data_IF_015330816421
#
_entry.id   IF_015330816421
#
_cell.length_a   1.000
_cell.length_b   1.000
_cell.length_c   1.000
_cell.angle_alpha   90.00
_cell.angle_beta   90.00
_cell.angle_gamma   90.00
#
_symmetry.space_group_name_H-M   'P 1'
#
loop_
_entity.id
_entity.type
_entity.pdbx_description
1 polymer ?
#
# COMPACT_ATOMS: atom_id res chain seq x y z
N UNK A 1 0.29 -50.70 -21.96
CA UNK A 1 0.28 -49.48 -22.75
C UNK A 1 -0.72 -48.81 -22.15
N UNK A 2 -0.69 -47.13 -21.54
CA UNK A 2 -1.75 -46.29 -21.39
C UNK A 2 -1.11 -45.24 -21.49
N UNK A 3 -1.08 -44.14 -22.52
CA UNK A 3 -0.60 -42.70 -22.40
C UNK A 3 -0.95 -41.94 -21.13
N UNK A 4 0.15 -41.09 -20.36
CA UNK A 4 0.45 -40.36 -19.84
C UNK A 4 0.01 -39.30 -20.79
N UNK A 5 -1.42 -38.16 -20.22
CA UNK A 5 -1.01 -37.21 -20.91
C UNK A 5 -0.70 -35.90 -20.43
N UNK A 6 0.31 -35.75 -21.32
CA UNK A 6 0.83 -34.23 -20.77
C UNK A 6 -0.04 -33.17 -20.81
N UNK A 7 -0.60 -32.15 -19.55
CA UNK A 7 -1.19 -31.34 -19.77
C UNK A 7 0.06 -30.12 -20.03
N UNK A 8 -0.59 -29.42 -21.11
CA UNK A 8 -0.37 -28.17 -22.19
C UNK A 8 -0.27 -27.16 -21.34
N UNK A 9 0.75 -26.61 -20.60
CA UNK A 9 0.89 -25.61 -19.73
C UNK A 9 0.65 -24.79 -20.71
N UNK A 10 -0.58 -24.07 -20.72
CA UNK A 10 -1.19 -22.95 -21.39
C UNK A 10 -0.14 -21.73 -21.43
N UNK A 11 0.32 -21.57 -23.15
CA UNK A 11 1.30 -20.28 -23.19
C UNK A 11 0.48 -18.66 -23.04
N UNK A 12 0.84 -18.64 -21.82
CA UNK A 12 -0.11 -17.13 -21.52
C UNK A 12 0.55 -15.97 -22.61
N UNK A 13 -0.49 -15.52 -23.08
CA UNK A 13 0.62 -14.34 -23.93
C UNK A 13 1.33 -12.94 -23.18
N UNK A 14 1.77 -12.78 -23.43
CA UNK A 14 2.71 -11.82 -22.63
C UNK A 14 1.68 -10.54 -22.54
N UNK A 15 0.22 -10.31 -23.11
CA UNK A 15 -0.78 -8.97 -22.92
C UNK A 15 -1.83 -10.11 -22.07
N UNK A 16 -2.12 -11.08 -21.68
CA UNK A 16 -2.67 -11.74 -20.61
C UNK A 16 -1.63 -11.62 -19.51
N UNK A 17 -0.53 -12.17 -19.35
CA UNK A 17 0.20 -11.82 -18.16
C UNK A 17 0.04 -10.56 -17.98
N UNK A 18 -0.27 -9.44 -18.71
CA UNK A 18 0.23 -8.68 -17.99
C UNK A 18 -1.18 -7.54 -17.51
N UNK A 19 -2.25 -8.24 -18.06
CA UNK A 19 -3.90 -7.41 -17.78
C UNK A 19 -3.82 -7.84 -16.16
N UNK A 20 -3.32 -9.42 -16.17
CA UNK A 20 -3.36 -10.06 -14.94
C UNK A 20 -2.28 -9.80 -13.54
N UNK A 21 -1.19 -9.14 -14.19
CA UNK A 21 -0.33 -8.27 -13.13
C UNK A 21 -0.89 -6.84 -12.66
N UNK A 22 -1.62 -5.91 -13.55
CA UNK A 22 -2.31 -4.75 -13.67
C UNK A 22 -3.33 -5.25 -12.55
N UNK A 23 -4.05 -5.83 -12.34
CA UNK A 23 -5.14 -6.40 -11.42
C UNK A 23 -4.81 -7.17 -9.68
N UNK A 24 -3.39 -7.43 -10.20
CA UNK A 24 -2.47 -7.53 -8.85
C UNK A 24 -2.31 -6.18 -8.25
N UNK A 25 -1.51 -5.50 -8.89
CA UNK A 25 -1.25 -4.35 -8.05
C UNK A 25 -2.39 -3.36 -8.01
N UNK A 26 -3.64 -3.43 -8.73
CA UNK A 26 -4.68 -2.67 -8.48
C UNK A 26 -5.20 -3.17 -7.28
N UNK A 27 -5.17 -4.04 -6.44
CA UNK A 27 -5.22 -5.11 -5.65
C UNK A 27 -4.31 -4.72 -4.29
N UNK A 28 -3.63 -4.88 -4.31
CA UNK A 28 -2.24 -4.51 -3.57
C UNK A 28 -2.22 -3.33 -3.15
N UNK A 29 -2.21 -1.98 -4.02
CA UNK A 29 -2.51 -0.71 -4.12
C UNK A 29 -3.54 -0.41 -3.19
N UNK A 30 -5.19 -0.84 -3.17
CA UNK A 30 -6.23 -1.02 -2.59
C UNK A 30 -5.75 -1.43 -1.33
N UNK A 31 -5.35 -2.90 -1.09
CA UNK A 31 -5.28 -3.10 0.38
C UNK A 31 -4.32 -2.06 1.29
N UNK A 32 -2.96 -1.12 0.63
CA UNK A 32 -2.29 -0.55 0.85
C UNK A 32 -2.69 0.71 1.72
N UNK A 33 -4.18 1.31 0.72
CA UNK A 33 -4.71 2.59 1.34
C UNK A 33 -5.21 2.49 2.27
N UNK A 34 -5.93 1.34 2.94
CA UNK A 34 -6.87 1.11 3.74
C UNK A 34 -6.11 1.04 5.14
N UNK A 35 -4.48 0.63 5.29
CA UNK A 35 -3.67 1.22 6.89
C UNK A 35 -3.71 0.19 7.36
N UNK A 36 -4.05 0.63 8.80
CA UNK A 36 -4.48 -0.04 10.12
C UNK A 36 -6.17 -0.79 9.72
N UNK A 37 -6.63 -0.16 8.45
CA UNK A 37 -7.95 -1.05 8.48
C UNK A 37 -9.43 -0.15 8.56
N UNK A 38 -10.87 -0.45 7.97
CA UNK A 38 -11.17 1.01 8.40
C UNK A 38 -12.18 1.38 10.14
N UNK A 39 -11.51 -0.10 10.97
CA UNK A 39 -12.08 -0.07 12.44
C UNK A 39 -11.05 1.61 12.88
N UNK A 40 -9.96 1.16 12.66
CA UNK A 40 -8.54 2.13 13.50
C UNK A 40 -8.87 3.56 12.99
N UNK A 41 -9.07 3.31 11.48
CA UNK A 41 -9.26 5.01 10.93
C UNK A 41 -10.27 5.68 11.28
N UNK A 42 -11.72 4.87 11.13
CA UNK A 42 -12.95 5.27 12.03
C UNK A 42 -12.89 6.09 13.50
N UNK A 43 -12.31 5.09 14.35
CA UNK A 43 -11.30 5.88 15.56
C UNK A 43 -10.85 6.98 15.45
N UNK A 44 -9.62 7.16 14.46
CA UNK A 44 -8.67 8.44 14.34
C UNK A 44 -9.36 9.15 14.06
N UNK A 45 -10.54 8.97 13.16
CA UNK A 45 -11.21 10.30 13.16
C UNK A 45 -12.76 10.65 13.79
N UNK A 46 -13.02 10.19 15.02
CA UNK A 46 -13.92 10.20 16.23
C UNK A 46 -12.94 10.83 17.00
N UNK A 47 -11.65 11.17 17.24
CA UNK A 47 -10.99 11.63 18.31
C UNK A 47 -10.64 13.30 17.02
N UNK A 48 -11.49 13.53 16.02
CA UNK A 48 -10.71 14.69 15.21
C UNK A 48 -9.55 14.57 14.42
N UNK A 49 -9.05 13.52 14.57
CA UNK A 49 -7.40 13.01 13.85
C UNK A 49 -7.13 12.71 12.27
N UNK A 50 -7.19 13.55 11.48
CA UNK A 50 -7.02 13.24 10.19
C UNK A 50 -6.08 11.56 10.14
N UNK A 51 -5.71 11.01 9.59
CA UNK A 51 -4.87 10.14 8.96
C UNK A 51 -3.71 10.28 8.18
N UNK A 52 -2.47 9.65 8.21
CA UNK A 52 -1.01 10.04 7.48
C UNK A 52 -1.68 10.69 6.58
N UNK A 53 -2.00 9.74 5.14
CA UNK A 53 -2.27 9.96 3.80
C UNK A 53 -3.49 11.42 3.99
N UNK A 54 -4.27 11.94 4.79
CA UNK A 54 -5.43 13.03 4.56
C UNK A 54 -4.11 13.99 4.94
N UNK A 55 -3.37 14.12 5.87
CA UNK A 55 -2.37 15.01 6.58
C UNK A 55 -1.73 15.69 5.33
N UNK A 56 -0.94 14.23 4.61
CA UNK A 56 -0.21 14.74 3.46
C UNK A 56 -0.76 15.27 2.40
N UNK A 57 -1.61 15.03 1.99
CA UNK A 57 -2.90 15.90 0.62
C UNK A 57 -3.19 16.91 1.03
N UNK A 58 -3.58 17.13 2.56
CA UNK A 58 -3.83 18.40 3.02
C UNK A 58 -2.65 19.57 3.07
N UNK A 59 -1.74 19.21 2.96
CA UNK A 59 -0.07 19.73 2.95
C UNK A 59 0.12 19.88 1.60
N UNK A 60 0.15 19.20 1.07
CA UNK A 60 1.03 19.29 -0.35
C UNK A 60 0.01 19.78 -1.39
N UNK A 61 0.78 20.36 -2.69
CA UNK A 61 -0.39 20.58 -3.88
C UNK A 61 -1.08 19.76 -4.21
N UNK A 62 -2.40 20.23 -5.15
CA UNK A 62 -3.42 18.96 -5.43
C UNK A 62 -2.60 17.96 -6.41
N UNK A 63 -2.25 16.56 -5.93
CA UNK A 63 -2.36 15.90 -7.23
C UNK A 63 -0.99 15.64 -7.29
N UNK A 64 0.31 16.37 -6.45
CA UNK A 64 1.55 16.27 -6.69
C UNK A 64 2.01 15.39 -5.76
N UNK A 65 1.74 14.73 -5.03
CA UNK A 65 2.15 13.58 -4.44
C UNK A 65 2.67 12.51 -4.77
N UNK A 66 3.35 12.28 -4.66
CA UNK A 66 4.04 10.61 -4.65
C UNK A 66 4.91 9.86 -4.03
N UNK A 67 4.14 8.82 -3.52
CA UNK A 67 4.34 8.05 -2.23
C UNK A 67 5.21 6.82 -3.13
N UNK A 68 6.22 6.46 -2.11
CA UNK A 68 7.24 5.95 -2.02
C UNK A 68 7.29 4.22 -1.29
N UNK A 69 7.47 3.31 -1.77
CA UNK A 69 7.38 2.43 -0.68
C UNK A 69 5.95 1.42 -0.25
N UNK A 70 5.25 2.28 -0.91
CA UNK A 70 3.47 1.76 -0.62
C UNK A 70 3.20 0.55 -0.12
N UNK A 71 4.28 -0.17 -1.12
CA UNK A 71 3.94 -1.93 -0.89
C UNK A 71 4.44 -2.84 -0.40
N UNK A 72 5.52 -2.22 0.93
CA UNK A 72 6.71 -2.61 1.37
C UNK A 72 5.88 -3.24 2.54
N UNK A 73 6.85 -3.98 3.61
CA UNK A 73 6.24 -4.51 4.66
C UNK A 73 7.18 -4.66 5.52
N UNK A 74 6.83 -4.82 7.17
CA UNK A 74 8.22 -5.13 8.17
C UNK A 74 9.12 -6.86 7.65
N UNK A 75 9.95 -7.21 7.71
CA UNK A 75 10.06 -8.82 7.33
C UNK A 75 10.49 -9.33 8.81
N UNK A 76 9.84 -8.65 9.96
CA UNK A 76 10.20 -9.38 11.35
C UNK A 76 9.15 -10.42 11.35
N UNK A 77 9.87 -11.34 11.84
CA UNK A 77 9.45 -12.95 12.33
C UNK A 77 8.95 -13.20 13.84
N UNK A 78 9.42 -12.48 14.91
CA UNK A 78 9.21 -12.57 16.27
C UNK A 78 7.81 -12.23 16.20
N UNK A 79 7.95 -12.69 17.79
CA UNK A 79 6.06 -12.32 18.54
C UNK A 79 5.09 -12.08 17.53
N UNK A 80 4.75 -13.14 16.93
CA UNK A 80 3.65 -13.10 15.86
C UNK A 80 3.20 -12.48 14.64
N UNK A 81 4.53 -11.48 14.77
CA UNK A 81 4.44 -10.42 13.37
C UNK A 81 4.37 -10.88 11.63
N UNK A 82 4.59 -11.77 11.30
CA UNK A 82 4.50 -12.82 10.27
C UNK A 82 3.05 -12.79 9.81
N UNK A 83 2.12 -12.68 11.19
CA UNK A 83 0.77 -12.76 10.64
C UNK A 83 0.17 -11.61 10.50
N UNK A 84 0.89 -9.96 10.96
CA UNK A 84 0.62 -8.89 10.75
C UNK A 84 1.04 -8.00 9.47
N UNK A 85 0.97 -8.40 8.45
CA UNK A 85 1.71 -7.67 7.38
C UNK A 85 0.92 -6.21 6.84
N UNK A 86 1.26 -5.19 7.49
CA UNK A 86 0.66 -4.22 6.92
C UNK A 86 1.18 -3.26 5.58
N UNK A 87 1.41 -2.94 4.72
CA UNK A 87 1.94 -2.14 3.79
C UNK A 87 2.15 -0.80 3.86
N UNK A 88 3.02 -0.17 3.85
CA UNK A 88 3.70 0.54 4.23
C UNK A 88 4.36 0.72 5.40
N UNK A 89 4.07 -0.30 6.07
CA UNK A 89 5.39 -0.23 7.71
C UNK A 89 4.82 0.87 8.78
N UNK A 90 3.54 1.32 8.39
CA UNK A 90 3.46 2.36 9.24
C UNK A 90 3.81 3.61 8.94
N UNK A 91 4.37 3.66 8.03
CA UNK A 91 4.86 4.96 7.45
C UNK A 91 4.72 5.33 6.12
N UNK A 92 3.89 6.63 5.41
CA UNK A 92 3.57 6.90 4.42
C UNK A 92 4.43 7.71 4.46
N UNK A 93 5.33 7.67 3.13
CA UNK A 93 6.76 8.24 2.58
C UNK A 93 6.37 9.14 1.28
N UNK A 94 7.43 9.88 0.49
CA UNK A 94 7.06 10.55 -0.78
C UNK A 94 7.52 12.25 -0.82
N UNK A 95 7.64 12.35 -2.11
CA UNK A 95 7.61 14.22 -2.29
C UNK A 95 6.73 14.85 -3.26
N UNK A 96 6.52 15.55 -2.49
CA UNK A 96 5.10 17.02 -3.09
C UNK A 96 5.71 18.07 -3.53
N UNK A 97 4.83 19.14 -3.84
CA UNK A 97 5.04 20.43 -4.40
C UNK A 97 4.62 21.21 -2.46
N UNK A 98 4.74 22.05 -2.39
CA UNK A 98 4.31 22.91 -1.48
C UNK A 98 4.64 24.38 -1.74
N UNK A 99 3.52 24.74 -1.96
CA UNK A 99 3.61 26.50 -2.73
C UNK A 99 4.69 26.23 -4.40
N UNK A 100 4.15 25.54 -5.13
CA UNK A 100 5.42 24.96 -6.26
C UNK A 100 6.65 24.10 -5.78
N UNK A 101 7.23 24.34 -4.52
CA UNK A 101 8.30 23.76 -4.29
C UNK A 101 8.84 22.57 -4.20
N UNK A 102 9.54 21.81 -4.70
CA UNK A 102 9.68 20.28 -4.27
C UNK A 102 10.21 20.20 -2.56
N UNK A 103 9.15 19.23 -2.10
CA UNK A 103 9.29 18.94 -0.66
C UNK A 103 9.49 17.59 -0.89
N UNK A 104 10.62 16.80 0.32
CA UNK A 104 10.06 15.72 0.73
C UNK A 104 9.34 15.25 2.02
N UNK A 105 8.72 14.35 2.39
CA UNK A 105 7.62 14.33 3.48
C UNK A 105 7.37 12.96 3.48
N UNK A 106 6.85 12.98 5.21
CA UNK A 106 6.57 11.55 5.94
C UNK A 106 5.09 11.72 6.97
N UNK A 107 4.30 10.83 7.26
CA UNK A 107 3.76 10.79 7.86
C UNK A 107 3.28 9.68 8.56
N UNK A 108 3.77 9.36 9.92
CA UNK A 108 3.37 8.01 10.42
C UNK A 108 1.41 8.04 10.62
N UNK A 109 1.62 6.45 10.45
CA UNK A 109 0.29 6.48 10.43
C UNK A 109 -0.40 5.58 11.94
N UNK A 110 -0.56 6.46 12.88
CA UNK A 110 -1.14 5.37 14.26
C UNK A 110 -2.06 4.51 13.93
N UNK A 111 -2.74 4.34 12.73
CA UNK A 111 -3.50 2.96 12.48
C UNK A 111 -2.91 1.86 12.77
N UNK A 112 -1.49 1.95 12.08
CA UNK A 112 -0.41 0.60 12.51
C UNK A 112 0.26 1.03 13.24
N UNK A 113 0.31 -0.44 13.58
CA UNK A 113 1.31 -0.62 15.59
C UNK A 113 1.03 0.67 16.08
N UNK A 114 0.45 1.80 15.95
CA UNK A 114 0.57 2.87 16.27
C UNK A 114 1.53 3.97 16.08
N UNK A 115 2.15 3.77 15.04
CA UNK A 115 2.68 4.80 14.19
C UNK A 115 4.19 4.21 13.89
#
# INVERSE_FOLDING_TARGET
>A
MSAQAAAATAIVTPAARKLAFQDELARARKQALEGGGAKRVAKQHEKGKLTARERIELLVDQGTFREYDMLKTHRCSDFGMESQQYPGDGVVTGRGLINGRLTFVFSQDFTVFGG
#
